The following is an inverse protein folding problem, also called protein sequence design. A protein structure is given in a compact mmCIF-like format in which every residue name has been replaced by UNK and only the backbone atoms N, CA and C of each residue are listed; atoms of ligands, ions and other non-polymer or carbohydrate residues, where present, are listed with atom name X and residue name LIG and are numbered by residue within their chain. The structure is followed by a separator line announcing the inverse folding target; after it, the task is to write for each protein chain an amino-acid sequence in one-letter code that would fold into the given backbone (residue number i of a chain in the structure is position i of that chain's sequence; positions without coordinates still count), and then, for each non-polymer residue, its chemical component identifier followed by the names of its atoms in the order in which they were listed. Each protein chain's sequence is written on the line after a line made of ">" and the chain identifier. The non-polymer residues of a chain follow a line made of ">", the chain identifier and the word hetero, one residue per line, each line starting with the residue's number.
data_IF_408504187236
#
_entry.id   IF_408504187236
#
_cell.length_a   1.000
_cell.length_b   1.000
_cell.length_c   1.000
_cell.angle_alpha   90.00
_cell.angle_beta   90.00
_cell.angle_gamma   90.00
#
_symmetry.space_group_name_H-M   'P 1'
#
loop_
_entity.id
_entity.type
_entity.pdbx_description
1 polymer ?
#
# COMPACT_ATOMS: atom_id res chain seq x y z
N UNK A 1 -23.37 15.34 2.26
CA UNK A 1 -23.24 15.15 1.05
C UNK A 1 -21.79 14.38 0.84
N UNK A 2 -21.62 13.24 0.59
CA UNK A 2 -20.22 12.88 0.55
C UNK A 2 -19.59 13.18 -0.77
N UNK A 3 -18.60 14.06 -0.78
CA UNK A 3 -18.04 14.21 -1.80
C UNK A 3 -17.25 13.31 -2.88
N UNK A 4 -17.59 13.20 -3.87
CA UNK A 4 -16.69 12.17 -4.98
C UNK A 4 -15.63 12.36 -5.43
N UNK A 5 -14.82 11.23 -5.03
CA UNK A 5 -12.83 11.16 -5.22
C UNK A 5 -12.76 11.62 -6.78
N UNK A 6 -11.92 12.63 -7.02
CA UNK A 6 -11.06 12.23 -8.11
C UNK A 6 -9.82 11.95 -8.32
N UNK A 7 -10.10 10.59 -9.13
CA UNK A 7 -8.65 9.51 -9.45
C UNK A 7 -8.56 9.80 -11.25
N UNK A 8 -6.97 10.09 -11.33
CA UNK A 8 -6.72 10.25 -12.49
C UNK A 8 -6.00 8.81 -13.12
N UNK A 9 -5.95 8.27 -14.03
CA UNK A 9 -5.45 7.47 -14.37
C UNK A 9 -4.89 7.66 -15.93
N UNK A 10 -3.43 7.23 -15.38
CA UNK A 10 -2.43 7.54 -16.14
C UNK A 10 -1.61 6.86 -16.92
N UNK A 11 -1.92 6.57 -18.09
CA UNK A 11 -1.88 5.26 -18.96
C UNK A 11 -2.74 4.69 -20.06
N UNK A 12 -2.16 3.55 -20.74
CA UNK A 12 -2.97 3.20 -21.55
C UNK A 12 -3.09 1.61 -21.47
N UNK A 13 -2.75 0.92 -20.36
CA UNK A 13 -2.71 -0.55 -20.29
C UNK A 13 -3.85 -1.20 -20.09
N UNK A 14 -4.20 -2.26 -20.93
CA UNK A 14 -5.70 -3.05 -20.81
C UNK A 14 -5.79 -3.48 -19.10
N UNK A 15 -4.86 -3.34 -18.63
CA UNK A 15 -4.92 -3.53 -16.81
C UNK A 15 -4.94 -2.34 -16.24
N UNK A 16 -4.50 -1.24 -16.19
CA UNK A 16 -5.11 0.29 -15.70
C UNK A 16 -7.13 0.05 -16.77
N UNK A 17 -7.27 0.03 -17.74
CA UNK A 17 -8.28 -0.06 -18.22
C UNK A 17 -9.62 -0.72 -17.41
N UNK A 18 -9.06 -1.86 -17.13
CA UNK A 18 -9.72 -2.89 -16.54
C UNK A 18 -10.19 -2.08 -15.29
N UNK A 19 -8.80 -1.33 -14.67
CA UNK A 19 -9.21 -0.76 -13.16
C UNK A 19 -10.08 0.35 -13.29
N UNK A 20 -9.71 0.84 -14.15
CA UNK A 20 -10.89 1.93 -14.74
C UNK A 20 -12.35 1.65 -14.69
N UNK A 21 -12.70 0.93 -15.42
CA UNK A 21 -14.39 0.00 -15.09
C UNK A 21 -14.76 -0.49 -14.57
N UNK A 22 -13.87 -0.95 -13.49
CA UNK A 22 -14.31 -1.49 -11.93
C UNK A 22 -14.65 -0.06 -11.04
N UNK A 23 -13.78 1.17 -10.95
CA UNK A 23 -13.80 1.77 -10.58
C UNK A 23 -15.37 3.05 -11.20
N UNK A 24 -15.38 2.90 -12.15
CA UNK A 24 -16.52 3.83 -13.13
C UNK A 24 -17.76 3.50 -12.57
N UNK A 25 -18.02 1.87 -12.08
CA UNK A 25 -19.27 1.69 -11.44
C UNK A 25 -19.49 2.28 -9.76
N UNK A 26 -18.32 2.74 -9.50
CA UNK A 26 -18.69 3.48 -8.10
C UNK A 26 -18.88 5.13 -8.30
N UNK A 27 -20.12 5.37 -7.41
CA UNK A 27 -20.96 6.90 -6.93
C UNK A 27 -19.75 7.45 -6.05
N UNK A 28 -18.98 6.99 -5.71
CA UNK A 28 -18.11 7.67 -4.96
C UNK A 28 -16.72 7.94 -5.21
N UNK A 29 -16.41 7.53 -6.77
CA UNK A 29 -15.29 7.76 -7.58
C UNK A 29 -15.68 8.99 -8.89
N UNK A 30 -15.16 9.80 -9.24
CA UNK A 30 -14.64 10.01 -10.44
C UNK A 30 -13.72 9.81 -11.04
N UNK A 31 -13.44 9.20 -12.10
CA UNK A 31 -12.58 8.76 -13.11
C UNK A 31 -12.33 9.61 -13.82
N UNK A 32 -11.13 10.05 -13.94
CA UNK A 32 -10.33 10.64 -14.93
C UNK A 32 -9.51 9.88 -15.79
N UNK A 33 -9.16 10.14 -17.20
CA UNK A 33 -8.49 9.37 -17.93
C UNK A 33 -7.49 10.26 -18.61
N UNK A 34 -6.12 10.23 -18.64
CA UNK A 34 -5.02 11.12 -18.72
C UNK A 34 -4.16 9.89 -20.17
N UNK A 35 -3.72 10.24 -20.85
CA UNK A 35 -3.34 9.80 -22.18
C UNK A 35 -1.60 10.15 -21.98
N UNK A 36 -1.24 9.11 -21.32
CA UNK A 36 0.29 8.96 -21.58
C UNK A 36 1.14 9.58 -22.47
N UNK A 37 0.67 9.42 -24.01
CA UNK A 37 1.24 10.44 -25.14
C UNK A 37 0.85 11.68 -25.30
N UNK A 38 0.19 12.19 -24.68
CA UNK A 38 -0.14 13.14 -24.99
C UNK A 38 1.12 14.76 -24.06
N UNK A 39 1.41 15.90 -25.04
CA UNK A 39 2.31 16.75 -24.45
C UNK A 39 1.48 17.33 -23.29
N UNK A 40 2.22 17.45 -22.24
CA UNK A 40 1.82 18.21 -20.91
C UNK A 40 1.51 17.70 -19.94
N UNK A 41 1.47 16.35 -19.36
CA UNK A 41 0.71 15.39 -18.70
C UNK A 41 0.29 16.52 -17.33
N UNK A 42 1.52 17.10 -16.97
CA UNK A 42 2.12 17.80 -15.74
C UNK A 42 0.80 19.04 -15.34
N UNK A 43 0.87 19.98 -16.68
CA UNK A 43 0.06 20.97 -16.42
C UNK A 43 -1.47 20.34 -16.56
N UNK A 44 -1.93 19.12 -17.06
CA UNK A 44 -3.42 18.70 -16.98
C UNK A 44 -3.76 17.93 -15.58
N UNK A 45 -2.80 17.37 -15.05
CA UNK A 45 -2.44 17.13 -13.75
C UNK A 45 -2.79 18.63 -12.75
N UNK A 46 -2.03 19.36 -12.90
CA UNK A 46 -2.42 20.40 -12.35
C UNK A 46 -3.44 21.47 -12.64
N UNK A 47 -3.94 21.45 -13.67
CA UNK A 47 -5.25 21.91 -14.00
C UNK A 47 -6.21 20.70 -13.21
N UNK A 48 -6.37 19.41 -13.45
CA UNK A 48 -7.44 18.73 -12.96
C UNK A 48 -7.39 18.79 -11.39
N UNK A 49 -6.44 18.81 -10.78
CA UNK A 49 -6.11 18.86 -9.08
C UNK A 49 -6.98 17.79 -8.42
N UNK A 50 -6.36 16.05 -9.26
CA UNK A 50 -6.94 14.93 -8.82
C UNK A 50 -6.60 14.51 -7.33
N UNK A 51 -7.36 14.02 -6.65
CA UNK A 51 -7.39 13.67 -5.19
C UNK A 51 -6.40 12.54 -4.96
N UNK A 52 -6.74 12.09 -6.03
CA UNK A 52 -5.45 10.41 -6.28
C UNK A 52 -4.99 10.35 -7.92
N UNK A 53 -3.36 10.31 -8.07
CA UNK A 53 -3.22 9.79 -9.40
C UNK A 53 -2.69 8.12 -9.08
N UNK A 54 -3.48 7.42 -10.48
CA UNK A 54 -3.25 5.69 -10.36
C UNK A 54 -2.28 5.78 -11.93
N UNK A 55 -1.47 5.16 -11.62
CA UNK A 55 -0.39 4.66 -12.79
C UNK A 55 0.46 3.64 -12.92
N UNK A 56 1.17 2.72 -13.57
CA UNK A 56 1.85 1.81 -13.30
C UNK A 56 3.07 1.72 -13.20
N UNK A 57 3.50 1.11 -12.38
CA UNK A 57 5.39 0.67 -12.43
C UNK A 57 6.36 0.95 -13.28
N UNK A 58 6.14 0.37 -14.03
CA UNK A 58 7.04 0.13 -15.58
C UNK A 58 6.43 1.31 -16.49
N UNK A 59 5.34 2.16 -16.27
CA UNK A 59 5.37 3.51 -17.04
C UNK A 59 6.10 4.16 -17.37
N UNK A 60 6.81 5.01 -18.59
CA UNK A 60 7.80 5.81 -18.69
C UNK A 60 7.51 7.25 -17.60
N UNK A 61 6.36 7.20 -17.66
CA UNK A 61 5.80 8.35 -16.55
C UNK A 61 6.25 8.62 -14.98
N UNK A 62 6.73 7.35 -14.57
CA UNK A 62 7.00 7.49 -13.01
C UNK A 62 7.66 7.46 -12.71
N UNK A 63 9.08 8.26 -13.46
CA UNK A 63 10.02 8.96 -12.95
C UNK A 63 9.99 10.19 -12.66
N UNK A 64 9.15 10.80 -13.58
CA UNK A 64 8.47 12.39 -13.44
C UNK A 64 7.37 12.65 -12.57
N UNK A 65 7.14 11.34 -11.83
CA UNK A 65 5.70 11.21 -11.12
C UNK A 65 6.07 12.12 -9.32
N UNK A 66 7.69 12.27 -9.01
CA UNK A 66 8.05 13.07 -7.84
C UNK A 66 8.42 14.41 -7.38
N UNK A 67 8.57 14.82 -9.46
CA UNK A 67 8.43 15.66 -9.45
C UNK A 67 7.28 16.66 -9.54
N UNK A 68 6.17 16.15 -10.07
CA UNK A 68 5.03 16.34 -9.91
C UNK A 68 4.15 16.41 -8.86
N UNK A 69 4.71 15.24 -8.22
CA UNK A 69 4.11 15.24 -6.38
C UNK A 69 4.39 16.34 -5.53
N UNK A 70 6.07 17.30 -5.86
CA UNK A 70 6.32 18.61 -4.95
C UNK A 70 5.29 18.89 -5.40
N UNK A 71 5.22 19.53 -6.67
CA UNK A 71 4.27 21.24 -7.08
C UNK A 71 2.38 20.67 -6.57
N UNK A 72 2.04 19.57 -6.24
CA UNK A 72 0.76 18.98 -5.78
C UNK A 72 0.55 18.78 -4.44
N UNK A 73 0.65 19.75 -3.23
CA UNK A 73 0.64 19.43 -2.21
C UNK A 73 -0.49 18.87 -1.22
N UNK A 74 -1.03 17.96 -1.51
CA UNK A 74 -2.30 17.13 -1.14
C UNK A 74 -2.54 15.85 -2.17
N UNK A 75 -1.87 15.80 -3.65
CA UNK A 75 -2.42 15.08 -3.90
C UNK A 75 -1.65 13.39 -3.87
N UNK A 76 -2.09 12.27 -3.78
CA UNK A 76 -1.72 10.85 -3.87
C UNK A 76 -1.37 10.59 -4.87
N UNK A 77 -0.39 9.83 -4.64
CA UNK A 77 -0.39 8.72 -5.96
C UNK A 77 -0.50 7.50 -5.80
N UNK A 78 -0.51 5.93 -6.29
CA UNK A 78 -0.51 4.69 -5.93
C UNK A 78 0.19 4.53 -7.55
N UNK A 79 1.12 3.56 -7.21
CA UNK A 79 1.46 3.28 -8.37
C UNK A 79 1.33 1.53 -8.11
N UNK A 80 0.79 1.02 -9.32
CA UNK A 80 0.36 -0.23 -9.16
C UNK A 80 1.39 -1.25 -9.88
N UNK A 81 1.80 -2.43 -9.23
CA UNK A 81 2.82 -2.87 -9.78
C UNK A 81 1.90 -4.34 -10.08
N UNK A 82 1.35 -4.76 -11.41
CA UNK A 82 0.31 -5.79 -11.70
C UNK A 82 1.25 -7.06 -11.80
N UNK A 83 2.74 -7.16 -11.73
CA UNK A 83 3.62 -8.11 -11.43
C UNK A 83 3.39 -8.88 -10.17
N UNK A 84 3.39 -7.98 -9.82
CA UNK A 84 3.66 -8.09 -7.59
C UNK A 84 2.10 -8.54 -7.00
N UNK A 85 1.19 -7.90 -7.61
CA UNK A 85 -0.43 -7.62 -7.45
C UNK A 85 -0.30 -6.71 -6.26
N UNK A 86 0.91 -5.39 -6.22
CA UNK A 86 1.45 -5.04 -4.83
C UNK A 86 0.72 -2.92 -5.37
N UNK A 87 0.36 -2.50 -4.52
CA UNK A 87 0.32 -1.06 -4.64
C UNK A 87 0.99 -0.13 -3.80
N UNK A 88 1.89 0.78 -4.49
CA UNK A 88 3.12 1.65 -4.04
C UNK A 88 2.05 2.90 -3.84
N UNK A 89 1.83 3.46 -1.94
CA UNK A 89 1.17 4.42 -2.16
C UNK A 89 2.14 5.41 -2.02
N UNK A 90 2.43 6.57 -3.38
CA UNK A 90 3.38 7.65 -2.96
C UNK A 90 2.72 9.04 -2.46
N UNK A 91 3.46 9.50 -1.37
CA UNK A 91 2.53 10.96 -0.95
C UNK A 91 3.78 11.70 -0.75
N UNK A 92 3.19 13.67 -1.28
CA UNK A 92 3.93 14.41 -1.61
C UNK A 92 3.76 15.26 0.16
N UNK A 93 3.82 14.48 1.17
CA UNK A 93 3.70 14.79 2.58
C UNK A 93 5.07 15.79 2.98
N UNK A 94 4.83 16.99 3.06
CA UNK A 94 5.98 17.92 3.42
C UNK A 94 6.15 18.10 4.51
N UNK A 95 7.08 18.17 4.96
CA UNK A 95 7.86 18.21 6.52
C UNK A 95 8.93 19.12 7.02
N UNK A 96 8.41 20.11 7.64
CA UNK A 96 9.21 20.93 7.72
C UNK A 96 10.85 20.13 9.04
N UNK A 97 11.98 20.05 8.16
CA UNK A 97 12.89 19.77 8.69
C UNK A 97 14.22 21.21 9.05
N UNK A 98 13.74 21.44 10.52
CA UNK A 98 14.84 22.64 10.73
C UNK A 98 16.06 22.12 10.97
N UNK A 99 15.82 20.96 11.92
CA UNK A 99 16.96 20.68 12.34
C UNK A 99 17.11 19.03 12.29
N UNK A 100 18.44 18.24 12.93
CA UNK A 100 18.44 16.55 12.14
C UNK A 100 17.86 16.01 12.93
N UNK A 101 17.68 16.11 14.39
CA UNK A 101 16.47 15.48 15.13
C UNK A 101 14.94 15.61 14.19
N UNK A 102 14.73 16.35 13.60
CA UNK A 102 13.32 16.48 12.99
C UNK A 102 13.45 15.53 11.94
N UNK A 103 14.68 15.45 11.42
CA UNK A 103 14.92 14.11 10.55
C UNK A 103 14.53 13.08 10.78
N UNK A 104 15.65 12.93 11.88
CA UNK A 104 15.64 11.29 12.50
C UNK A 104 14.74 10.69 13.01
N UNK A 105 13.77 12.08 13.53
CA UNK A 105 11.64 11.45 14.17
C UNK A 105 10.79 11.20 13.22
N UNK A 106 11.31 11.45 11.93
CA UNK A 106 10.26 11.79 10.54
C UNK A 106 10.94 9.79 9.96
N UNK A 107 12.46 9.95 10.17
CA UNK A 107 12.94 8.55 9.67
C UNK A 107 12.25 7.01 10.36
N UNK A 108 12.39 7.59 11.81
CA UNK A 108 12.07 6.32 12.66
C UNK A 108 10.54 6.07 12.29
N UNK A 109 9.28 7.12 12.28
CA UNK A 109 8.06 6.63 12.49
C UNK A 109 7.57 5.88 11.16
N UNK A 110 8.51 6.03 10.50
CA UNK A 110 8.13 5.17 8.72
C UNK A 110 7.92 3.82 9.05
N UNK A 111 8.75 3.04 10.01
CA UNK A 111 9.40 1.50 10.04
C UNK A 111 7.76 0.00 10.46
N UNK A 112 6.76 1.08 10.81
CA UNK A 112 5.51 -0.16 11.49
C UNK A 112 4.63 -0.11 10.20
N UNK A 113 4.77 -1.40 9.47
CA UNK A 113 3.85 -1.97 8.52
C UNK A 113 4.07 -2.83 7.57
N UNK A 114 4.27 -4.01 7.41
CA UNK A 114 4.33 -5.29 6.92
C UNK A 114 4.28 -6.26 7.79
N UNK A 115 3.77 -6.50 8.97
CA UNK A 115 3.11 -8.01 9.48
C UNK A 115 2.66 -8.70 8.68
N UNK A 116 2.91 -9.51 7.43
CA UNK A 116 2.27 -10.86 7.48
C UNK A 116 1.83 -11.73 8.48
N UNK A 117 0.83 -11.95 8.50
CA UNK A 117 0.51 -13.48 9.74
C UNK A 117 0.80 -14.69 8.45
N UNK A 118 2.07 -15.15 9.32
CA UNK A 118 1.48 -16.63 9.26
C UNK A 118 1.11 -17.02 10.57
N UNK A 119 0.21 -18.03 10.68
CA UNK A 119 -0.63 -18.47 12.22
C UNK A 119 0.84 -19.03 12.62
N UNK A 120 1.08 -19.13 13.70
CA UNK A 120 1.71 -20.09 14.86
C UNK A 120 0.70 -20.65 15.31
N UNK A 121 0.52 -21.53 15.28
CA UNK A 121 -0.56 -22.86 15.43
C UNK A 121 0.46 -23.40 16.41
N UNK A 122 0.58 -23.05 17.75
CA UNK A 122 1.15 -24.29 18.56
C UNK A 122 -0.06 -24.86 19.19
N UNK A 123 -0.02 -26.67 19.01
CA UNK A 123 -0.61 -27.45 19.63
C UNK A 123 0.19 -28.34 20.03
N UNK A 124 0.48 -28.15 21.27
CA UNK A 124 1.19 -29.04 22.04
C UNK A 124 0.65 -30.01 22.77
N UNK A 125 0.17 -31.13 21.90
CA UNK A 125 -0.85 -32.07 22.48
C UNK A 125 -0.39 -32.89 23.35
N UNK A 126 0.11 -31.89 24.89
CA UNK A 126 0.28 -33.18 26.08
C UNK A 126 -0.64 -34.67 26.37
N UNK A 127 -0.86 -35.43 26.22
CA UNK A 127 -2.01 -36.07 26.34
C UNK A 127 -1.73 -37.25 27.71
N UNK A 128 -2.21 -36.94 28.21
CA UNK A 128 -2.64 -37.12 29.96
C UNK A 128 -2.83 -38.77 29.92
N UNK A 129 -1.72 -39.60 30.99
CA UNK A 129 -2.79 -40.13 32.04
C UNK A 129 -1.97 -40.75 33.56
N UNK A 130 -2.47 -40.98 34.46
CA UNK A 130 -1.30 -40.93 35.60
C UNK A 130 -1.68 -42.26 35.83
N UNK A 131 -0.60 -43.44 36.35
CA UNK A 131 -0.76 -44.86 37.26
C UNK A 131 -0.39 -44.53 38.02
N UNK A 132 -0.88 -44.88 39.62
CA UNK A 132 -0.46 -44.87 41.07
C UNK A 132 -0.56 -46.36 41.62
N UNK A 133 0.09 -46.75 42.55
CA UNK A 133 0.07 -47.97 43.23
C UNK A 133 0.49 -49.10 42.76
N UNK A 134 0.77 -50.11 43.21
CA UNK A 134 1.63 -50.27 44.35
C UNK A 134 2.15 -51.79 44.77
N UNK A 135 3.22 -52.33 44.75
CA UNK A 135 3.26 -53.57 45.83
C UNK A 135 4.57 -53.61 46.39
N UNK A 136 4.90 -54.51 47.54
CA UNK A 136 5.50 -54.49 48.55
C UNK A 136 6.28 -56.28 48.73
N UNK A 137 7.13 -56.43 48.73
CA UNK A 137 8.18 -57.36 49.22
C UNK A 137 7.98 -58.35 48.11
N UNK A 138 9.32 -59.59 48.68
CA UNK A 138 10.12 -59.78 49.45
C UNK A 138 11.76 -60.13 48.65
N UNK A 139 12.48 -60.42 49.67
CA UNK A 139 14.35 -61.18 49.91
C UNK A 139 13.48 -62.53 50.19
N UNK A 140 14.63 -63.53 50.11
CA UNK A 140 16.17 -63.33 49.79
C UNK A 140 16.58 -64.19 49.12
N UNK A 141 18.45 -64.53 49.27
CA UNK A 141 19.08 -65.14 50.18
C UNK A 141 20.63 -64.49 49.46
#
# INVERSE_FOLDING_TARGET
>A
MVRSRKVALVGDSLMLEGVAMRLENRTDVQIIRIDPCTDDIQRRLLTLQPDLILLELQAPWTASLLALLCETPGTEAAVLDFSEQRLVLVSSRHYATQTMDDLLQRIQVGSDGVEGGTDSENDTSAHKSPIKEANTSAQPI
#
